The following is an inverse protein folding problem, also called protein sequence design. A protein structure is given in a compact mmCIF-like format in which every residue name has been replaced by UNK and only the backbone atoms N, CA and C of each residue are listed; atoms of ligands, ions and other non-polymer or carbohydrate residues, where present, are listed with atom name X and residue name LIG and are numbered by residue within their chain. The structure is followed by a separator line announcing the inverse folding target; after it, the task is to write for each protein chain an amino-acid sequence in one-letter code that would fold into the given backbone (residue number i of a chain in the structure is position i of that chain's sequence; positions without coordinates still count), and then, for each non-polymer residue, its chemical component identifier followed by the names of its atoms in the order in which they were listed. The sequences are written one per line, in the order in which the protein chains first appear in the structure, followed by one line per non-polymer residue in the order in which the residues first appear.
data_IF_866362702276
#
_entry.id   IF_866362702276
#
_cell.length_a   1.000
_cell.length_b   1.000
_cell.length_c   1.000
_cell.angle_alpha   90.00
_cell.angle_beta   90.00
_cell.angle_gamma   90.00
#
_symmetry.space_group_name_H-M   'P 1'
#
loop_
_entity.id
_entity.type
_entity.pdbx_description
1 polymer ?
#
# COMPACT_ATOMS: atom_id res chain seq x y z
N UNK A 1 -9.02 -12.28 9.09
CA UNK A 1 -8.15 -12.43 8.41
C UNK A 1 -6.21 -12.68 8.85
N UNK A 2 -5.94 -13.39 7.69
CA UNK A 2 -5.38 -14.68 7.65
C UNK A 2 -5.25 -15.84 6.79
N UNK A 3 -3.87 -16.92 7.03
CA UNK A 3 -3.89 -17.62 6.36
C UNK A 3 -5.04 -18.56 6.41
N UNK A 4 -5.80 -18.97 7.60
CA UNK A 4 -6.67 -19.68 7.61
C UNK A 4 -8.46 -19.32 7.26
N UNK A 5 -8.34 -18.15 7.09
CA UNK A 5 -9.70 -17.23 6.27
C UNK A 5 -9.85 -18.26 4.51
N UNK A 6 -10.89 -18.40 4.72
CA UNK A 6 -11.00 -19.02 2.99
C UNK A 6 -12.05 -18.13 2.48
N UNK A 7 -12.92 -16.75 2.93
CA UNK A 7 -13.84 -16.72 2.69
C UNK A 7 -13.72 -14.57 3.04
N UNK A 8 -14.26 -14.02 1.37
CA UNK A 8 -14.09 -12.26 2.16
C UNK A 8 -16.12 -12.27 1.85
N UNK A 9 -15.81 -10.86 2.63
CA UNK A 9 -17.09 -9.96 2.48
C UNK A 9 -17.36 -9.01 2.18
N UNK A 10 -18.73 -8.62 1.47
CA UNK A 10 -18.94 -7.22 1.15
C UNK A 10 -20.08 -7.09 1.91
N UNK A 11 -20.22 -6.37 2.30
CA UNK A 11 -21.79 -5.30 3.62
C UNK A 11 -21.71 -4.64 2.69
N UNK A 12 -23.24 -3.87 2.65
CA UNK A 12 -23.65 -2.63 2.29
C UNK A 12 -24.71 -2.42 2.85
N UNK A 13 -25.06 -1.04 3.99
CA UNK A 13 -26.35 -0.91 4.87
C UNK A 13 -27.40 -0.82 3.77
N UNK A 14 -28.54 -1.11 4.51
CA UNK A 14 -29.56 -1.56 3.79
C UNK A 14 -30.35 -0.09 3.01
N UNK A 15 -30.35 1.02 3.62
CA UNK A 15 -30.70 2.18 3.45
C UNK A 15 -29.27 3.39 3.19
N UNK A 16 -29.77 4.35 2.20
CA UNK A 16 -28.33 5.50 2.45
C UNK A 16 -28.03 5.80 3.71
N UNK A 17 -27.22 6.38 4.58
CA UNK A 17 -26.45 6.51 5.61
C UNK A 17 -27.24 5.76 6.67
N UNK A 18 -27.60 4.65 6.72
CA UNK A 18 -27.90 4.05 8.00
C UNK A 18 -27.09 2.98 8.16
N UNK A 19 -26.55 2.90 9.61
CA UNK A 19 -25.60 1.76 10.35
C UNK A 19 -26.15 1.14 10.79
N UNK A 20 -27.48 0.64 11.28
CA UNK A 20 -27.72 -0.45 12.11
C UNK A 20 -28.51 -1.73 11.04
N UNK A 21 -28.58 -1.48 10.04
CA UNK A 21 -28.77 -2.82 9.35
C UNK A 21 -28.17 -2.90 7.77
N UNK A 22 -27.37 -4.06 7.78
CA UNK A 22 -26.38 -4.41 6.51
C UNK A 22 -26.85 -5.69 6.02
N UNK A 23 -26.92 -5.44 4.95
CA UNK A 23 -26.59 -6.94 3.99
C UNK A 23 -25.19 -7.26 3.72
N UNK A 24 -25.00 -8.40 3.70
CA UNK A 24 -24.96 -9.08 2.58
C UNK A 24 -24.35 -9.40 1.27
N UNK A 25 -24.17 -8.33 0.41
CA UNK A 25 -24.00 -8.47 -0.86
C UNK A 25 -22.86 -9.30 -1.54
N UNK A 26 -21.68 -9.64 -0.95
CA UNK A 26 -20.59 -10.42 -1.61
C UNK A 26 -20.13 -11.42 -0.44
N UNK A 27 -20.01 -12.87 -0.98
CA UNK A 27 -19.51 -13.57 -0.36
C UNK A 27 -18.50 -14.22 -1.33
N UNK A 28 -17.00 -14.34 -1.36
CA UNK A 28 -16.46 -15.22 -2.31
C UNK A 28 -15.02 -14.94 -1.66
N UNK A 29 -13.75 -15.41 -2.75
CA UNK A 29 -12.67 -15.45 -2.34
C UNK A 29 -12.18 -14.56 -1.36
N UNK A 30 -10.88 -14.92 -0.56
CA UNK A 30 -10.44 -13.91 0.23
C UNK A 30 -9.27 -13.05 -0.26
N UNK A 31 -10.28 -12.05 0.07
CA UNK A 31 -9.09 -10.69 -0.27
C UNK A 31 -8.97 -10.16 1.26
N UNK A 32 -7.42 -10.22 1.38
CA UNK A 32 -6.69 -9.59 2.77
C UNK A 32 -6.04 -8.43 2.48
N UNK A 33 -6.16 -7.27 3.15
CA UNK A 33 -6.18 -6.54 3.55
C UNK A 33 -6.57 -4.83 2.31
N UNK A 34 -7.89 -5.48 2.15
CA UNK A 34 -8.42 -4.53 1.15
C UNK A 34 -8.41 -3.12 1.05
N UNK A 35 -8.31 -2.38 -0.26
CA UNK A 35 -8.13 -1.42 -0.39
C UNK A 35 -8.93 -0.69 -1.53
N UNK A 36 -10.46 -0.36 -1.33
CA UNK A 36 -11.12 -0.04 -2.14
C UNK A 36 -11.36 1.11 -2.53
N UNK A 37 -11.53 1.67 -3.84
CA UNK A 37 -11.92 2.91 -4.34
C UNK A 37 -12.60 3.16 -5.34
N UNK A 38 -13.51 3.73 -5.13
CA UNK A 38 -14.72 4.34 -6.34
C UNK A 38 -14.63 5.46 -7.29
N UNK A 39 -15.21 5.63 -8.49
CA UNK A 39 -14.98 6.60 -9.18
C UNK A 39 -16.21 6.49 -10.23
N UNK A 40 -17.11 7.14 -9.99
CA UNK A 40 -18.38 7.16 -10.38
C UNK A 40 -18.75 7.19 -12.14
N UNK A 41 -17.56 7.31 -12.43
CA UNK A 41 -17.56 6.89 -14.16
C UNK A 41 -17.32 5.67 -14.44
N UNK A 42 -16.31 4.89 -13.73
CA UNK A 42 -15.42 3.99 -13.87
C UNK A 42 -16.03 2.78 -12.51
N UNK A 43 -16.94 3.35 -11.78
CA UNK A 43 -16.96 2.16 -10.62
C UNK A 43 -16.04 1.81 -9.48
N UNK A 44 -15.61 0.73 -8.82
CA UNK A 44 -15.02 0.45 -7.94
C UNK A 44 -13.78 -0.45 -8.86
N UNK A 45 -12.56 0.13 -7.64
CA UNK A 45 -11.60 -0.72 -7.72
C UNK A 45 -10.95 -1.12 -6.51
N UNK A 46 -10.53 -2.53 -6.39
CA UNK A 46 -9.89 -3.06 -5.08
C UNK A 46 -8.49 -3.62 -5.78
N UNK A 47 -7.56 -3.35 -4.61
CA UNK A 47 -6.49 -3.66 -4.16
C UNK A 47 -6.18 -4.21 -3.64
N UNK A 48 -5.77 -5.38 -3.41
CA UNK A 48 -6.02 -6.28 -1.94
C UNK A 48 -4.39 -7.45 -2.00
N UNK A 49 -4.17 -8.37 -1.06
CA UNK A 49 -3.57 -9.10 -1.14
C UNK A 49 -4.31 -10.64 -0.80
N UNK A 50 -3.69 -11.66 -1.87
CA UNK A 50 -3.90 -12.93 -1.78
C UNK A 50 -2.92 -14.28 -1.03
N UNK A 51 -3.26 -15.08 -0.16
CA UNK A 51 -2.48 -15.54 0.33
C UNK A 51 -1.89 -16.87 -0.39
N UNK A 52 -1.24 -17.17 -0.65
CA UNK A 52 -0.77 -18.34 -1.31
C UNK A 52 0.47 -18.78 -1.16
N UNK A 53 1.29 -19.46 -1.68
CA UNK A 53 2.72 -19.43 -1.31
C UNK A 53 3.52 -17.89 -1.43
N UNK A 54 3.02 -17.15 -0.06
CA UNK A 54 3.53 -16.00 -0.11
C UNK A 54 2.06 -15.07 0.05
N UNK A 55 2.32 -14.04 0.19
CA UNK A 55 1.23 -12.31 -0.44
C UNK A 55 1.80 -11.97 -1.54
N UNK A 56 0.79 -12.47 -2.36
CA UNK A 56 0.97 -11.40 -4.34
C UNK A 56 -0.42 -10.49 -4.09
N UNK A 57 0.09 -9.25 -4.11
CA UNK A 57 -0.80 -7.60 -4.62
C UNK A 57 -1.18 -8.85 -5.53
N UNK A 58 -2.68 -8.10 -5.76
CA UNK A 58 -3.71 -8.40 -6.81
C UNK A 58 -4.76 -7.21 -6.80
N UNK A 59 -5.36 -6.46 -8.12
CA UNK A 59 -5.64 -5.92 -8.55
C UNK A 59 -7.25 -6.47 -9.15
N UNK A 60 -8.68 -6.05 -8.83
CA UNK A 60 -9.65 -5.95 -9.43
C UNK A 60 -10.37 -4.96 -9.51
N UNK A 61 -11.80 -5.10 -10.37
CA UNK A 61 -12.90 -3.94 -10.64
C UNK A 61 -14.00 -4.70 -10.40
N UNK A 62 -14.62 -3.99 -10.52
CA UNK A 62 -16.44 -3.90 -10.73
C UNK A 62 -17.23 -2.65 -10.76
N UNK A 63 -18.12 -2.47 -11.92
CA UNK A 63 -19.27 -1.37 -11.80
C UNK A 63 -20.08 -1.62 -10.85
N UNK A 64 -20.55 -2.84 -10.10
CA UNK A 64 -21.42 -2.46 -9.10
C UNK A 64 -21.40 -2.78 -7.42
N UNK A 65 -20.21 -3.21 -6.98
CA UNK A 65 -19.83 -3.60 -5.81
C UNK A 65 -19.91 -5.33 -5.93
N UNK A 66 -20.89 -5.37 -7.02
CA UNK A 66 -21.72 -6.98 -6.17
C UNK A 66 -20.88 -8.12 -7.48
N UNK A 67 -20.58 -7.46 -8.75
CA UNK A 67 -19.75 -8.72 -9.46
C UNK A 67 -18.55 -8.21 -9.72
N UNK A 68 -17.44 -8.79 -9.19
CA UNK A 68 -16.21 -8.56 -9.71
C UNK A 68 -14.99 -9.24 -10.94
N UNK A 69 -14.53 -8.81 -11.25
CA UNK A 69 -13.30 -9.22 -12.50
C UNK A 69 -12.30 -10.32 -11.86
N UNK A 70 -12.22 -11.04 -12.83
CA UNK A 70 -10.68 -11.54 -12.04
C UNK A 70 -9.53 -10.93 -12.11
N UNK A 71 -9.21 -11.05 -10.15
CA UNK A 71 -8.68 -10.52 -10.40
C UNK A 71 -6.88 -10.76 -11.26
N UNK A 72 -6.38 -9.79 -11.15
CA UNK A 72 -4.79 -9.75 -11.86
C UNK A 72 -3.75 -9.18 -10.66
N UNK A 73 -2.75 -10.10 -10.97
CA UNK A 73 -1.99 -10.16 -10.18
C UNK A 73 -0.53 -8.80 -10.52
N UNK A 74 -0.55 -7.68 -9.65
CA UNK A 74 0.35 -6.64 -9.64
C UNK A 74 1.95 -7.40 -9.50
N UNK A 75 2.19 -7.77 -8.05
CA UNK A 75 3.32 -8.53 -7.58
C UNK A 75 3.34 -9.64 -6.78
N UNK A 76 4.83 -10.55 -6.96
CA UNK A 76 5.14 -11.44 -6.38
C UNK A 76 6.19 -11.68 -6.07
N UNK A 77 7.28 -10.61 -4.88
CA UNK A 77 8.90 -10.96 -4.86
C UNK A 77 8.58 -11.89 -3.49
N UNK A 78 9.54 -12.51 -3.74
CA UNK A 78 9.53 -13.91 -2.93
C UNK A 78 7.92 -14.29 -1.84
N UNK A 79 8.41 -13.82 -0.54
CA UNK A 79 7.47 -14.10 0.41
C UNK A 79 6.20 -13.19 0.51
N UNK A 80 6.14 -11.92 -0.43
CA UNK A 80 5.27 -11.35 -0.80
C UNK A 80 5.44 -9.66 0.06
N UNK A 81 4.18 -9.16 -0.20
CA UNK A 81 3.87 -7.74 0.70
C UNK A 81 2.98 -7.27 0.98
N UNK A 82 3.10 -6.09 1.77
CA UNK A 82 2.39 -5.20 2.01
C UNK A 82 2.38 -4.05 1.46
N UNK A 83 0.98 -3.56 1.17
CA UNK A 83 0.66 -2.08 0.49
C UNK A 83 -0.42 -1.26 1.24
N UNK A 84 -0.17 -0.37 0.72
CA UNK A 84 -1.27 1.39 0.97
C UNK A 84 -0.96 2.24 -0.49
N UNK A 85 -2.44 2.47 -0.60
CA UNK A 85 -2.70 2.75 -1.63
C UNK A 85 -3.86 4.24 -1.93
N UNK A 86 -3.68 5.25 -3.19
CA UNK A 86 -4.09 6.00 -2.86
C UNK A 86 -5.26 6.22 -4.16
N UNK A 87 -5.76 7.04 -4.45
CA UNK A 87 -7.06 7.14 -5.13
C UNK A 87 -6.74 8.98 -5.79
N UNK A 88 -6.46 9.25 -6.93
CA UNK A 88 -6.75 10.94 -6.97
C UNK A 88 -7.94 10.30 -8.58
N UNK A 89 -8.82 11.52 -8.63
CA UNK A 89 -9.78 11.48 -9.75
C UNK A 89 -9.07 11.42 -11.22
N UNK A 90 -7.94 12.32 -11.28
CA UNK A 90 -6.93 13.22 -12.61
C UNK A 90 -5.21 12.57 -12.30
N UNK A 91 -5.37 11.48 -11.62
CA UNK A 91 -3.95 10.69 -11.60
C UNK A 91 -4.01 8.69 -11.54
N UNK A 92 -5.38 8.74 -11.12
CA UNK A 92 -5.24 7.15 -11.34
C UNK A 92 -4.86 6.87 -9.96
N UNK A 93 -5.15 5.44 -9.81
CA UNK A 93 -4.41 4.81 -8.54
C UNK A 93 -3.22 4.54 -8.42
N UNK A 94 -2.07 5.04 -7.34
CA UNK A 94 -0.75 4.79 -6.24
C UNK A 94 -1.33 3.66 -5.73
N UNK A 95 0.04 2.53 -5.62
CA UNK A 95 0.32 1.82 -4.42
C UNK A 95 1.53 1.79 -4.70
N UNK A 96 2.17 1.73 -3.15
CA UNK A 96 3.24 2.08 -2.45
C UNK A 96 3.00 0.49 -1.82
N UNK A 97 4.41 -0.55 -1.97
CA UNK A 97 4.58 -1.47 -1.13
C UNK A 97 5.56 -1.84 -0.72
N UNK A 98 6.00 -3.22 0.34
CA UNK A 98 7.38 -3.23 0.82
C UNK A 98 7.35 -5.05 0.10
N UNK A 99 8.71 -5.56 0.10
CA UNK A 99 8.64 -6.55 0.18
C UNK A 99 9.37 -7.73 1.22
N UNK A 100 8.75 -8.88 1.33
CA UNK A 100 9.51 -9.98 2.67
C UNK A 100 10.28 -10.84 1.75
N UNK A 101 11.70 -11.14 2.07
CA UNK A 101 12.61 -11.96 1.61
C UNK A 101 12.09 -13.36 2.08
N UNK A 102 12.98 -14.26 1.25
CA UNK A 102 12.98 -15.36 1.16
C UNK A 102 13.48 -15.41 2.58
N UNK A 103 14.48 -15.41 3.19
CA UNK A 103 15.20 -15.11 4.61
C UNK A 103 14.60 -14.50 5.36
N UNK A 104 13.83 -15.06 6.18
CA UNK A 104 13.27 -14.12 7.35
C UNK A 104 11.54 -13.52 6.86
N UNK A 105 11.53 -13.89 5.86
CA UNK A 105 10.03 -13.60 5.68
C UNK A 105 8.90 -12.22 6.17
N UNK A 106 8.19 -12.42 6.35
CA UNK A 106 7.31 -10.86 7.39
C UNK A 106 8.28 -10.22 8.15
N UNK A 107 9.25 -11.02 8.85
CA UNK A 107 9.68 -10.57 9.61
C UNK A 107 11.04 -9.65 9.25
N UNK A 108 11.59 -9.92 8.08
CA UNK A 108 12.47 -9.31 7.22
C UNK A 108 12.22 -8.11 6.41
N UNK A 109 10.54 -7.73 6.38
CA UNK A 109 10.31 -6.46 5.21
C UNK A 109 11.32 -5.85 4.89
N UNK A 110 11.07 -5.41 3.87
CA UNK A 110 12.16 -4.49 3.76
C UNK A 110 11.74 -3.75 1.89
N UNK A 111 12.62 -2.58 1.68
CA UNK A 111 12.53 -2.17 0.11
C UNK A 111 11.41 -1.42 0.56
N UNK A 112 10.94 -0.56 -0.59
CA UNK A 112 10.03 0.30 -0.43
C UNK A 112 9.73 0.52 -2.79
N UNK A 113 8.82 0.01 -2.91
CA UNK A 113 8.35 0.03 -4.15
C UNK A 113 6.94 0.95 -4.50
N UNK A 114 7.24 1.85 -5.68
CA UNK A 114 5.79 2.34 -6.09
C UNK A 114 5.51 1.54 -7.72
N UNK A 115 3.97 1.89 -7.81
CA UNK A 115 3.36 1.02 -9.29
C UNK A 115 1.82 2.40 -9.07
N UNK A 116 1.39 2.90 -10.14
CA UNK A 116 0.00 3.30 -10.55
C UNK A 116 -0.36 2.59 -11.85
N UNK A 117 -1.51 2.94 -11.62
CA UNK A 117 -2.46 2.65 -13.32
C UNK A 117 -3.60 3.93 -13.52
N UNK A 118 -3.39 4.65 -14.64
CA UNK A 118 -4.27 5.33 -14.79
C UNK A 118 -5.21 4.70 -15.73
N UNK A 119 -5.51 3.54 -16.04
CA UNK A 119 -6.91 2.97 -16.53
C UNK A 119 -7.16 1.60 -15.67
N UNK A 120 -7.58 1.96 -14.97
CA UNK A 120 -8.24 1.12 -13.85
C UNK A 120 -7.49 -0.42 -13.64
N UNK A 121 -6.30 -0.36 -13.46
CA UNK A 121 -5.42 -1.94 -13.18
C UNK A 121 -5.31 -2.48 -14.89
N UNK A 122 -5.30 -2.07 -15.99
CA UNK A 122 -5.39 -2.50 -17.19
C UNK A 122 -4.11 -2.55 -17.36
N UNK A 123 -2.89 -1.57 -16.75
CA UNK A 123 -1.63 -1.47 -17.49
C UNK A 123 -1.11 -1.07 -15.79
N UNK A 124 0.19 -1.38 -15.48
CA UNK A 124 0.91 -0.35 -14.55
C UNK A 124 2.07 0.37 -14.94
N UNK A 125 2.42 1.24 -14.30
CA UNK A 125 3.53 2.51 -14.33
C UNK A 125 4.75 2.28 -13.46
N UNK A 126 5.79 2.65 -13.41
CA UNK A 126 6.54 3.79 -12.67
C UNK A 126 6.01 4.86 -12.16
N UNK A 127 6.18 5.78 -11.52
CA UNK A 127 5.88 7.22 -11.55
C UNK A 127 6.26 8.48 -13.10
N UNK A 128 7.92 7.72 -13.16
CA UNK A 128 7.84 8.43 -14.42
C UNK A 128 7.19 7.94 -16.06
N UNK A 129 6.04 7.20 -15.60
CA UNK A 129 5.37 6.31 -16.48
C UNK A 129 6.55 5.01 -17.58
N UNK A 130 6.92 4.71 -16.94
CA UNK A 130 7.75 3.32 -17.44
C UNK A 130 6.98 2.30 -17.08
N UNK A 131 6.68 1.45 -18.41
CA UNK A 131 5.76 0.03 -18.27
C UNK A 131 6.06 -0.85 -17.01
N UNK A 132 5.26 -1.45 -16.93
CA UNK A 132 5.76 -2.59 -15.51
C UNK A 132 5.44 -3.73 -16.25
N UNK A 133 6.10 -4.87 -16.47
CA UNK A 133 5.75 -6.19 -16.44
C UNK A 133 5.78 -7.14 -15.39
N UNK A 134 3.73 -6.76 -14.96
CA UNK A 134 3.55 -7.85 -14.48
C UNK A 134 3.50 -9.17 -14.59
N UNK A 135 3.15 -9.96 -13.45
CA UNK A 135 3.64 -9.43 -12.48
C UNK A 135 5.25 -9.11 -11.80
N UNK A 136 5.26 -8.31 -11.09
CA UNK A 136 7.02 -8.37 -10.69
C UNK A 136 7.39 -9.18 -9.74
N UNK A 137 8.04 -9.88 -10.21
CA UNK A 137 8.73 -11.13 -9.49
C UNK A 137 10.20 -10.84 -9.06
N UNK A 138 10.88 -9.67 -9.14
CA UNK A 138 12.23 -9.79 -9.24
C UNK A 138 12.25 -8.77 -8.01
N UNK A 139 13.36 -8.64 -6.35
CA UNK A 139 13.41 -6.97 -5.60
C UNK A 139 13.94 -6.02 -6.39
N UNK A 140 14.91 -6.18 -7.54
CA UNK A 140 15.37 -4.95 -8.43
C UNK A 140 14.93 -4.95 -9.71
N UNK A 141 13.64 -3.85 -9.93
CA UNK A 141 12.12 -4.10 -11.49
C UNK A 141 12.26 -2.49 -11.08
N UNK A 142 11.36 -1.62 -12.18
CA UNK A 142 11.77 -0.59 -12.24
C UNK A 142 10.42 0.23 -11.02
N UNK A 143 9.65 -0.84 -10.12
CA UNK A 143 8.53 0.17 -9.38
C UNK A 143 9.78 0.23 -8.24
N UNK A 144 11.30 0.02 -8.04
CA UNK A 144 11.87 -0.10 -6.68
C UNK A 144 12.01 1.61 -6.41
N UNK A 145 12.05 1.87 -5.44
CA UNK A 145 12.08 3.56 -4.96
C UNK A 145 13.22 3.59 -4.22
N UNK A 146 13.32 2.70 -3.44
CA UNK A 146 14.19 2.81 -1.98
C UNK A 146 15.00 1.68 -1.70
N UNK A 147 16.59 1.16 -1.84
CA UNK A 147 16.88 0.04 -1.49
C UNK A 147 16.70 -0.11 0.08
N UNK A 148 16.33 -0.48 1.04
CA UNK A 148 16.18 -0.16 2.32
C UNK A 148 17.01 -1.39 2.78
N UNK A 149 16.89 -2.59 2.20
CA UNK A 149 17.72 -3.98 2.50
C UNK A 149 19.25 -4.17 2.90
N UNK A 150 19.56 -2.81 1.42
CA UNK A 150 21.37 -2.46 0.89
C UNK A 150 21.39 -1.87 2.68
N UNK A 151 20.78 -1.40 3.39
CA UNK A 151 21.01 -0.32 4.35
C UNK A 151 20.63 -1.33 5.59
N UNK A 152 20.39 -2.52 5.65
CA UNK A 152 19.87 -3.54 6.42
C UNK A 152 18.39 -2.42 7.37
N UNK A 153 17.52 -2.21 6.75
CA UNK A 153 16.41 -1.81 7.45
C UNK A 153 15.24 -2.57 7.22
N UNK A 154 14.29 -2.66 8.20
CA UNK A 154 12.70 -2.76 7.60
C UNK A 154 12.23 -1.72 7.46
N UNK A 155 11.20 -1.88 6.38
CA UNK A 155 10.01 -0.51 6.09
C UNK A 155 8.88 -0.97 6.15
N UNK A 156 8.02 -0.18 7.24
CA UNK A 156 6.90 -0.24 7.68
C UNK A 156 5.86 0.94 6.97
N UNK A 157 5.11 0.61 5.72
CA UNK A 157 4.20 1.40 5.39
C UNK A 157 3.50 1.74 6.30
N UNK A 158 2.66 3.24 6.15
CA UNK A 158 1.82 3.44 6.79
C UNK A 158 1.17 4.53 5.84
N UNK A 159 1.21 5.63 5.01
CA UNK A 159 0.30 6.01 4.19
C UNK A 159 0.96 6.15 2.67
N UNK A 160 -0.20 6.22 1.55
CA UNK A 160 -0.05 7.25 0.85
C UNK A 160 -0.85 8.62 0.04
N UNK A 161 -0.21 9.33 0.11
CA UNK A 161 -1.35 10.36 -0.67
C UNK A 161 -0.20 11.00 -1.79
N UNK A 162 -1.33 12.21 -2.44
CA UNK A 162 -0.97 12.56 -3.80
C UNK A 162 -0.17 14.24 -3.01
N UNK A 163 0.39 15.04 -3.79
CA UNK A 163 0.43 16.13 -3.52
C UNK A 163 -0.12 17.03 -4.51
N UNK A 164 -0.44 18.17 -4.15
CA UNK A 164 -1.49 19.14 -5.35
C UNK A 164 -1.27 18.94 -6.81
N UNK A 165 0.07 18.33 -7.10
CA UNK A 165 0.51 18.09 -8.51
C UNK A 165 0.68 17.09 -8.74
N UNK A 166 -0.22 16.26 -8.06
CA UNK A 166 -0.27 14.83 -8.19
C UNK A 166 0.95 14.04 -8.08
N UNK A 167 1.92 14.07 -7.16
CA UNK A 167 3.19 13.70 -6.79
C UNK A 167 2.82 12.72 -5.80
N UNK A 168 3.18 11.28 -5.76
CA UNK A 168 3.05 10.63 -4.26
C UNK A 168 4.21 11.16 -3.63
N UNK A 169 3.49 11.10 -2.50
CA UNK A 169 4.47 10.86 -1.26
C UNK A 169 3.82 9.58 0.18
N UNK A 170 5.05 8.84 0.13
CA UNK A 170 4.92 7.76 0.82
C UNK A 170 5.59 8.12 2.23
N UNK A 171 4.27 7.82 3.39
CA UNK A 171 5.20 7.56 4.48
C UNK A 171 5.38 6.29 4.93
N UNK A 172 6.42 5.74 5.79
CA UNK A 172 6.56 4.33 6.38
C UNK A 172 7.63 5.00 7.37
N UNK A 173 7.41 4.22 8.59
CA UNK A 173 8.55 3.82 9.70
C UNK A 173 9.29 2.55 9.25
N UNK A 174 10.82 3.11 9.56
CA UNK A 174 11.80 2.22 9.31
C UNK A 174 12.79 1.72 11.09
N UNK A 175 12.70 0.26 10.81
CA UNK A 175 13.62 -0.12 11.94
C UNK A 175 15.05 -0.68 11.80
N UNK A 176 15.76 -0.95 12.45
CA UNK A 176 16.57 -2.23 12.30
C UNK A 176 16.03 -3.67 12.43
N UNK A 177 15.32 -3.78 13.19
CA UNK A 177 14.79 -5.01 13.66
C UNK A 177 13.16 -5.21 13.78
N UNK A 178 12.32 -6.30 13.65
CA UNK A 178 10.87 -7.12 14.22
C UNK A 178 10.60 -6.65 14.94
N UNK A 179 11.38 -6.47 16.15
CA UNK A 179 10.24 -6.81 17.46
C UNK A 179 9.37 -5.40 17.81
N UNK A 180 8.24 -5.49 18.15
CA UNK A 180 7.18 -3.91 17.92
C UNK A 180 8.24 -3.17 19.34
N UNK A 181 8.01 -1.91 19.67
CA UNK A 181 8.14 -1.27 20.49
C UNK A 181 9.91 -0.84 20.54
N UNK A 182 10.37 -0.46 21.43
CA UNK A 182 11.86 0.34 21.57
C UNK A 182 12.79 -0.19 20.90
N UNK A 183 12.78 -1.76 21.15
CA UNK A 183 13.99 -2.39 20.53
C UNK A 183 14.34 -2.54 18.80
N UNK A 184 15.80 -2.29 18.90
CA UNK A 184 15.75 -2.27 17.01
C UNK A 184 15.52 -1.08 16.94
N UNK A 185 15.85 -0.15 17.50
CA UNK A 185 16.09 1.19 17.20
C UNK A 185 17.37 1.85 16.89
N UNK A 186 17.15 2.84 15.61
CA UNK A 186 16.20 3.86 15.51
C UNK A 186 15.17 3.74 14.85
N UNK A 187 13.63 4.23 15.36
CA UNK A 187 12.60 4.04 14.52
C UNK A 187 12.60 5.26 14.29
N UNK A 188 12.26 5.87 12.62
CA UNK A 188 12.17 6.91 12.12
C UNK A 188 11.18 6.91 11.37
N UNK A 189 10.09 7.99 11.21
CA UNK A 189 9.46 8.14 10.67
C UNK A 189 10.30 8.74 8.91
N UNK A 190 10.00 8.12 7.87
CA UNK A 190 10.32 8.53 6.41
C UNK A 190 9.18 8.84 5.44
N UNK A 191 9.75 10.21 4.35
CA UNK A 191 8.67 10.37 3.87
C UNK A 191 9.69 9.99 2.25
N UNK A 192 9.19 9.02 1.43
CA UNK A 192 9.42 9.00 -0.10
C UNK A 192 8.36 10.19 -1.04
N UNK A 193 9.38 11.49 -1.33
CA UNK A 193 8.46 12.03 -2.20
C UNK A 193 9.35 12.17 -3.71
N UNK A 194 8.40 11.83 -4.90
CA UNK A 194 8.30 11.92 -6.00
C UNK A 194 9.01 13.78 -6.74
N UNK A 195 9.71 13.66 -6.89
CA UNK A 195 9.99 15.28 -7.34
C UNK A 195 9.91 15.96 -8.73
N UNK A 196 9.52 14.87 -9.31
CA UNK A 196 9.26 14.89 -11.09
C UNK A 196 10.64 14.41 -11.83
N UNK A 197 11.84 14.54 -10.98
CA UNK A 197 12.82 13.79 -11.58
C UNK A 197 13.76 12.43 -11.36
N UNK A 198 12.68 12.12 -9.44
CA UNK A 198 13.63 11.36 -8.91
C UNK A 198 12.95 11.26 -7.89
N UNK A 199 13.12 9.95 -7.13
CA UNK A 199 12.25 9.97 -5.62
C UNK A 199 13.42 10.66 -4.32
N UNK A 200 13.13 11.11 -3.37
CA UNK A 200 13.70 12.04 -2.38
C UNK A 200 13.27 11.68 -0.88
N UNK A 201 14.14 10.93 -0.66
CA UNK A 201 13.58 10.24 0.99
C UNK A 201 14.21 11.19 1.94
N UNK A 202 13.31 11.71 3.05
CA UNK A 202 13.25 12.83 4.09
C UNK A 202 13.21 11.97 5.03
N UNK A 203 13.78 12.41 6.26
CA UNK A 203 14.04 11.89 7.79
C UNK A 203 12.63 12.66 8.08
N UNK A 204 11.58 12.26 9.06
CA UNK A 204 10.70 12.73 9.55
C UNK A 204 11.12 12.61 11.10
N UNK A 205 10.18 12.78 11.60
CA UNK A 205 10.25 12.65 13.33
C UNK A 205 10.51 10.77 14.34
N UNK A 206 11.62 11.32 15.27
CA UNK A 206 11.45 9.60 16.16
C UNK A 206 10.37 9.43 16.29
N UNK A 207 9.72 7.92 16.34
CA UNK A 207 9.05 7.31 17.13
C UNK A 207 9.77 5.94 18.07
N UNK A 208 8.83 5.30 18.99
CA UNK A 208 9.64 4.51 19.52
C UNK A 208 8.58 2.95 19.40
N UNK A 209 8.37 2.56 18.29
CA UNK A 209 7.28 1.88 17.36
C UNK A 209 7.49 1.52 16.11
N UNK A 210 7.95 0.58 15.35
CA UNK A 210 7.72 0.03 14.09
C UNK A 210 6.69 0.18 13.56
N UNK A 211 5.37 0.05 14.74
CA UNK A 211 3.99 -0.38 14.05
C UNK A 211 3.16 1.08 15.02
N UNK A 212 3.67 2.21 14.79
CA UNK A 212 3.23 3.54 15.35
C UNK A 212 2.41 3.90 13.89
N UNK A 213 1.35 4.31 13.82
CA UNK A 213 0.24 4.66 12.82
C UNK A 213 -0.28 6.17 12.90
N UNK A 214 0.01 6.42 11.57
CA UNK A 214 -0.61 7.92 11.10
C UNK A 214 -0.65 8.52 10.25
N UNK A 215 -1.92 9.18 9.58
CA UNK A 215 -2.31 9.82 8.59
C UNK A 215 -1.00 11.01 8.08
N UNK A 216 -0.90 10.95 6.67
CA UNK A 216 -0.24 12.20 6.23
C UNK A 216 -1.42 13.08 5.43
N UNK A 217 -1.31 14.57 6.14
CA UNK A 217 -2.29 15.14 5.18
C UNK A 217 -1.28 16.25 4.11
N UNK A 218 -1.23 16.68 3.28
CA UNK A 218 -0.79 17.53 2.29
C UNK A 218 -1.77 18.53 2.27
N UNK A 219 -1.43 20.11 2.24
CA UNK A 219 -2.35 21.02 1.93
C UNK A 219 -1.80 22.22 1.59
N UNK A 220 -1.60 22.07 0.44
CA UNK A 220 -1.02 23.23 -0.53
C UNK A 220 1.34 22.80 -0.04
N UNK A 221 1.83 23.78 0.34
CA UNK A 221 2.83 23.60 0.80
C UNK A 221 3.28 22.96 2.22
N UNK A 222 2.34 23.15 3.12
CA UNK A 222 2.21 22.05 4.08
C UNK A 222 1.81 20.88 4.00
N UNK A 223 2.64 19.75 5.52
CA UNK A 223 2.52 18.74 5.93
C UNK A 223 2.22 18.32 7.03
N UNK A 224 1.33 17.67 7.10
CA UNK A 224 0.72 17.50 8.98
C UNK A 224 0.41 16.09 8.78
N UNK A 225 1.70 15.28 9.79
CA UNK A 225 1.68 14.22 10.29
C UNK A 225 1.18 13.91 11.40
N UNK A 226 0.57 13.33 11.89
CA UNK A 226 -0.42 12.95 13.14
C UNK A 226 0.10 11.55 13.34
N UNK A 227 0.96 11.50 14.32
CA UNK A 227 1.61 10.51 14.63
C UNK A 227 2.08 10.46 16.55
N UNK A 228 2.23 9.09 17.14
CA UNK A 228 2.84 8.88 18.22
C UNK A 228 4.10 9.14 17.88
N UNK A 229 4.92 9.93 18.91
CA UNK A 229 6.44 10.08 19.29
C UNK A 229 6.58 10.02 20.54
N UNK A 230 8.24 9.80 20.91
CA UNK A 230 8.91 9.10 21.86
C UNK A 230 9.04 10.39 22.93
N UNK A 231 8.47 11.82 22.24
CA UNK A 231 8.30 13.25 23.04
C UNK A 231 6.58 13.26 23.24
N UNK A 232 5.85 12.51 23.38
CA UNK A 232 4.17 12.72 23.95
C UNK A 232 4.48 13.38 25.36
#
# INVERSE_FOLDING_TARGET
HGPWTTRSFIHRSVEPYAIDHWETVYDGPLYAYPQPWYDPERGFFLMHTRYGNGRALYAATSSDGLSWSEPTKLAHIAQGHYQVTAYDPDHGVGTAFNYHPEKGGLEARTNLYYAQTTDWGATWTNIAGEPLDAPLTEPQNPALIWDAEDAGLKVYLKDLVFDAAGRPVVACVTSQGYEPGPQNGPHLWRFARWTGGGWRMTRGPDCDNNYDMGPLMIEGDHWTLIAPTETG
#
